data_IF_334829865151
#
_entry.id   IF_334829865151
#
_cell.length_a   1.000
_cell.length_b   1.000
_cell.length_c   1.000
_cell.angle_alpha   90.00
_cell.angle_beta   90.00
_cell.angle_gamma   90.00
#
_symmetry.space_group_name_H-M   'P 1'
#
loop_
_entity.id
_entity.type
_entity.pdbx_description
1 polymer ?
#
# COMPACT_ATOMS: atom_id res chain seq x y z
N UNK A 1 4.07 3.11 6.54
CA UNK A 1 4.76 4.34 6.17
C UNK A 1 4.68 4.56 4.12
N UNK A 2 4.99 5.93 3.93
CA UNK A 2 5.10 5.84 2.48
C UNK A 2 6.13 7.75 2.43
N UNK A 3 6.55 7.65 1.46
CA UNK A 3 7.76 8.92 1.04
C UNK A 3 6.64 9.62 0.40
N UNK A 4 6.91 11.04 0.74
CA UNK A 4 6.16 12.25 0.15
C UNK A 4 6.85 13.19 -0.81
N UNK A 5 7.43 13.10 -2.01
CA UNK A 5 8.42 13.93 -2.67
C UNK A 5 8.34 15.68 -2.55
N UNK A 6 6.45 15.63 -2.54
CA UNK A 6 5.99 17.20 -2.34
C UNK A 6 6.59 17.62 -0.99
N UNK A 7 6.50 17.14 -0.23
CA UNK A 7 6.86 17.20 1.52
C UNK A 7 8.55 17.18 1.75
N UNK A 8 8.61 16.16 0.96
CA UNK A 8 10.41 15.67 1.32
C UNK A 8 10.35 15.09 2.71
N UNK A 9 8.87 14.69 2.67
CA UNK A 9 9.20 13.68 4.41
C UNK A 9 8.41 12.61 4.25
N UNK A 10 8.65 11.41 5.10
CA UNK A 10 8.20 10.23 5.43
C UNK A 10 7.05 10.93 6.18
N UNK A 11 5.32 9.95 5.29
CA UNK A 11 4.30 9.87 6.39
C UNK A 11 4.05 8.28 6.91
N UNK A 12 3.97 8.52 8.61
CA UNK A 12 4.34 7.37 9.56
C UNK A 12 2.70 7.59 9.57
N UNK A 13 2.23 6.82 9.57
CA UNK A 13 0.67 6.04 10.31
C UNK A 13 1.50 5.21 11.73
N UNK A 14 0.80 5.57 12.76
CA UNK A 14 1.33 4.60 14.42
C UNK A 14 -0.30 4.23 15.05
N UNK A 15 0.06 3.24 15.28
CA UNK A 15 -0.92 2.09 16.41
C UNK A 15 -2.15 3.29 16.91
N UNK A 16 -0.89 4.83 17.26
CA UNK A 16 -1.74 4.94 18.41
C UNK A 16 -3.01 6.52 18.08
N UNK A 17 -3.43 5.60 16.46
CA UNK A 17 -4.07 6.78 15.57
C UNK A 17 -3.51 8.04 15.26
N UNK A 18 -2.64 8.36 14.96
CA UNK A 18 -1.70 9.89 15.23
C UNK A 18 -0.83 9.36 13.81
N UNK A 19 -0.58 9.84 13.01
CA UNK A 19 -0.14 10.52 12.04
C UNK A 19 1.35 11.45 11.53
N UNK A 20 2.35 10.99 11.94
CA UNK A 20 3.49 11.68 11.89
C UNK A 20 4.06 11.88 10.69
N UNK A 21 4.72 12.73 9.93
CA UNK A 21 5.93 13.59 8.99
C UNK A 21 7.14 13.24 10.12
N UNK A 22 8.20 12.48 9.00
CA UNK A 22 9.37 12.63 9.38
C UNK A 22 10.41 13.37 8.81
N UNK A 23 11.21 13.73 8.81
CA UNK A 23 11.85 14.89 7.73
C UNK A 23 13.48 13.90 8.24
N UNK A 24 13.82 13.37 6.86
CA UNK A 24 15.24 12.46 6.27
C UNK A 24 16.36 12.95 7.29
N UNK A 25 16.38 14.35 6.53
CA UNK A 25 17.60 15.20 7.03
C UNK A 25 18.41 15.66 8.02
N UNK A 26 17.04 16.34 9.04
CA UNK A 26 17.00 16.50 10.17
C UNK A 26 16.53 15.99 11.31
N UNK A 27 16.19 14.47 11.05
CA UNK A 27 15.41 13.69 11.72
C UNK A 27 14.53 13.91 12.74
N UNK A 28 13.99 15.33 12.22
CA UNK A 28 12.71 15.69 13.04
C UNK A 28 11.29 14.76 12.96
N UNK A 29 10.75 14.61 14.37
CA UNK A 29 9.17 14.33 14.38
C UNK A 29 8.57 15.20 14.60
N UNK A 30 7.19 15.32 13.45
CA UNK A 30 6.57 16.12 13.60
C UNK A 30 4.84 15.68 13.37
N UNK A 31 4.05 16.14 14.78
CA UNK A 31 2.71 15.51 14.02
C UNK A 31 1.89 16.17 13.39
N UNK A 32 1.01 15.46 12.50
CA UNK A 32 0.08 16.24 11.70
C UNK A 32 -1.15 16.22 11.91
N UNK A 33 -1.26 17.96 12.38
CA UNK A 33 -2.86 18.40 13.50
C UNK A 33 -3.77 18.63 11.80
N UNK A 34 -4.63 17.99 11.62
CA UNK A 34 -5.18 18.28 10.09
C UNK A 34 -6.22 17.02 9.77
N UNK A 35 -5.88 15.59 10.34
CA UNK A 35 -6.36 14.46 10.06
C UNK A 35 -6.62 13.98 11.54
N UNK A 36 -8.09 13.43 11.35
CA UNK A 36 -8.71 13.00 12.38
C UNK A 36 -8.05 11.45 12.79
N UNK A 37 -8.08 11.60 14.34
CA UNK A 37 -7.78 10.25 14.62
C UNK A 37 -8.35 8.81 14.64
N UNK A 38 -8.22 8.58 13.32
CA UNK A 38 -8.82 7.34 12.89
C UNK A 38 -7.59 5.71 13.31
N UNK A 39 -8.12 4.65 13.44
CA UNK A 39 -7.47 3.51 13.04
C UNK A 39 -7.25 3.39 11.50
N UNK A 40 -6.09 3.62 11.43
CA UNK A 40 -4.59 3.88 10.02
C UNK A 40 -4.37 2.70 10.04
N UNK A 41 -4.88 2.05 8.42
CA UNK A 41 -3.82 0.63 8.03
C UNK A 41 -3.01 0.85 7.25
N UNK A 42 -2.81 1.51 6.35
CA UNK A 42 -2.09 1.58 5.80
C UNK A 42 -1.75 3.22 4.52
N UNK A 43 -0.60 3.51 3.62
CA UNK A 43 -1.04 4.61 3.15
C UNK A 43 -0.34 4.70 2.39
N UNK A 44 -0.23 5.54 0.82
CA UNK A 44 0.60 5.58 0.23
C UNK A 44 0.18 7.51 -0.43
N UNK A 45 1.47 8.09 -1.46
CA UNK A 45 1.21 9.32 -1.85
C UNK A 45 1.73 9.50 -3.33
N UNK A 46 0.77 10.45 -3.88
CA UNK A 46 0.95 11.20 -5.17
C UNK A 46 2.07 12.24 -4.41
N UNK A 47 2.24 13.20 -5.81
CA UNK A 47 2.58 14.53 -5.83
C UNK A 47 1.66 15.62 -5.05
N UNK A 48 0.48 15.19 -5.06
CA UNK A 48 -0.72 16.20 -4.83
C UNK A 48 -1.47 15.53 -3.62
N UNK A 49 -1.80 14.33 -3.69
CA UNK A 49 -2.70 13.96 -2.77
C UNK A 49 -1.82 12.74 -1.82
N UNK A 50 -2.40 12.69 0.01
CA UNK A 50 -1.75 11.52 0.36
C UNK A 50 -3.20 10.65 0.60
N UNK A 51 -3.28 9.34 0.80
CA UNK A 51 -4.07 8.53 0.32
C UNK A 51 -3.87 7.33 1.51
N UNK A 52 -4.94 7.59 2.55
CA UNK A 52 -5.17 6.55 3.75
C UNK A 52 -6.41 5.60 3.82
N UNK A 53 -6.41 4.61 4.10
CA UNK A 53 -7.21 2.86 4.73
C UNK A 53 -7.15 2.97 6.06
N UNK A 54 -8.75 2.62 6.32
CA UNK A 54 -8.89 2.08 7.73
C UNK A 54 -8.56 0.73 7.88
N UNK A 55 -8.45 0.19 9.19
CA UNK A 55 -8.10 -0.99 9.67
C UNK A 55 -9.63 -1.57 10.47
N UNK A 56 -10.35 -1.97 9.44
CA UNK A 56 -11.42 -2.25 9.58
C UNK A 56 -12.20 -2.96 8.48
N UNK A 57 -13.06 -4.23 8.67
CA UNK A 57 -14.05 -4.51 7.75
C UNK A 57 -14.83 -3.15 7.08
N UNK A 58 -15.18 -3.23 5.91
CA UNK A 58 -15.58 -2.64 5.27
C UNK A 58 -14.77 -1.28 5.29
N UNK A 59 -13.62 -1.33 5.22
CA UNK A 59 -12.35 -0.34 5.25
C UNK A 59 -12.54 1.04 3.65
N UNK A 60 -13.02 2.44 4.91
CA UNK A 60 -12.86 3.19 4.07
C UNK A 60 -11.55 3.68 3.42
N UNK A 61 -11.56 3.87 2.12
CA UNK A 61 -10.43 4.89 1.67
C UNK A 61 -10.64 6.67 1.64
N UNK A 62 -9.61 7.42 2.01
CA UNK A 62 -9.17 8.84 2.29
C UNK A 62 -8.41 9.47 1.40
N UNK A 63 -8.59 10.47 0.70
CA UNK A 63 -7.32 11.40 0.11
C UNK A 63 -8.04 12.78 0.79
N UNK A 64 -6.64 13.06 0.83
CA UNK A 64 -6.04 14.43 1.47
C UNK A 64 -4.81 15.33 0.78
N UNK A 65 -5.35 16.45 0.39
CA UNK A 65 -4.61 17.27 -0.36
C UNK A 65 -3.14 17.58 0.52
N UNK A 66 -1.90 17.43 0.27
CA UNK A 66 -0.72 17.68 0.80
C UNK A 66 -0.76 18.94 0.93
N UNK A 67 -0.65 19.69 -0.12
CA UNK A 67 -0.13 21.37 -0.02
C UNK A 67 -1.32 22.12 -0.15
N UNK A 68 -1.18 23.20 0.59
CA UNK A 68 -0.18 24.17 1.29
C UNK A 68 -0.40 23.52 2.48
N UNK A 69 -1.63 22.72 3.34
CA UNK A 69 -1.50 21.96 4.59
C UNK A 69 -2.72 20.57 4.32
N UNK A 70 -2.14 19.96 4.88
CA UNK A 70 -2.83 18.25 4.86
C UNK A 70 -4.29 18.85 5.67
N UNK A 71 -5.09 18.60 4.24
CA UNK A 71 -6.52 18.37 4.45
C UNK A 71 -7.49 17.24 3.45
N UNK A 72 -8.07 17.29 4.16
CA UNK A 72 -9.77 16.24 3.60
C UNK A 72 -10.03 16.79 2.57
N UNK A 73 -9.75 16.08 1.24
CA UNK A 73 -10.62 16.33 0.29
C UNK A 73 -11.28 15.64 -0.35
N UNK A 74 -11.75 14.07 0.27
CA UNK A 74 -12.63 12.85 -0.74
C UNK A 74 -12.39 11.98 0.34
N UNK A 75 -13.45 11.41 0.47
CA UNK A 75 -13.90 9.82 1.13
C UNK A 75 -14.38 8.85 0.21
N UNK A 76 -14.16 7.71 0.37
CA UNK A 76 -15.05 6.35 -0.47
C UNK A 76 -15.32 5.72 1.10
N UNK A 77 -15.99 5.13 0.95
CA UNK A 77 -17.00 4.46 1.90
C UNK A 77 -17.44 2.84 0.91
N UNK A 78 -17.51 1.86 1.75
CA UNK A 78 -18.21 0.66 0.78
C UNK A 78 -19.42 1.04 0.59
N UNK A 79 -20.04 0.77 -0.20
CA UNK A 79 -19.14 -0.58 -1.49
C UNK A 79 -18.39 0.44 -2.33
N UNK A 80 -17.92 1.51 -2.30
CA UNK A 80 -16.67 1.95 -3.53
C UNK A 80 -15.45 2.07 -2.98
N UNK A 81 -14.96 1.56 -1.37
CA UNK A 81 -13.52 1.50 -1.12
C UNK A 81 -13.36 -0.05 -1.17
N UNK A 82 -14.41 -0.57 -0.87
CA UNK A 82 -14.15 -2.50 -0.88
C UNK A 82 -16.03 -2.66 -0.77
N UNK A 83 -15.98 -3.82 -0.77
CA UNK A 83 -17.47 -4.45 -0.14
C UNK A 83 -17.09 -4.58 1.23
N UNK A 84 -18.44 -4.49 1.83
CA UNK A 84 -18.57 -4.60 3.23
C UNK A 84 -17.61 -5.68 4.51
N UNK A 85 -18.01 -6.41 3.36
CA UNK A 85 -17.35 -7.52 3.94
C UNK A 85 -15.87 -8.35 3.92
N UNK A 86 -14.97 -6.68 3.05
CA UNK A 86 -13.32 -6.93 2.71
C UNK A 86 -12.86 -5.80 3.47
N UNK A 87 -11.53 -5.81 3.56
CA UNK A 87 -10.78 -4.84 4.24
C UNK A 87 -9.17 -4.90 3.14
N UNK A 88 -8.92 -3.26 3.01
CA UNK A 88 -7.87 -2.61 2.07
C UNK A 88 -6.90 -3.01 3.25
N UNK A 89 -6.27 -4.30 3.08
CA UNK A 89 -4.63 -4.29 3.72
C UNK A 89 -3.33 -3.32 3.15
N UNK A 90 -3.69 -3.13 2.24
CA UNK A 90 -1.94 -2.50 1.41
C UNK A 90 -2.96 -1.28 0.42
N UNK A 91 -2.24 -0.32 0.25
CA UNK A 91 -2.49 0.51 -1.17
C UNK A 91 -1.19 0.81 -1.46
N UNK A 92 -1.04 1.35 -2.75
CA UNK A 92 0.26 2.03 -3.49
C UNK A 92 -0.09 2.58 -4.49
N UNK A 93 0.25 3.56 -4.53
CA UNK A 93 0.20 4.86 -6.14
C UNK A 93 1.20 4.80 -6.78
N UNK A 94 0.90 5.08 -8.19
CA UNK A 94 1.52 4.80 -9.37
C UNK A 94 0.42 5.55 -10.95
N UNK A 95 1.66 6.21 -10.97
CA UNK A 95 0.78 6.82 -12.45
C UNK A 95 -0.57 6.96 -12.64
N UNK A 96 -1.31 7.89 -11.72
CA UNK A 96 -2.90 8.11 -11.35
C UNK A 96 -3.99 6.97 -11.03
N UNK A 97 -2.92 5.93 -10.71
CA UNK A 97 -3.76 4.26 -10.37
C UNK A 97 -3.69 4.11 -8.68
N UNK A 98 -4.19 3.34 -8.33
CA UNK A 98 -3.93 2.84 -6.71
C UNK A 98 -4.35 1.28 -6.89
N UNK A 99 -3.60 0.53 -6.73
CA UNK A 99 -3.18 -0.30 -6.60
C UNK A 99 -3.45 -1.28 -5.26
N UNK A 100 -4.72 -2.12 -4.78
CA UNK A 100 -5.31 -2.28 -3.96
C UNK A 100 -5.18 -3.24 -2.81
N UNK A 101 -4.50 -3.92 -2.43
CA UNK A 101 -4.64 -4.97 -1.67
C UNK A 101 -6.01 -5.30 -0.99
N UNK A 102 -6.85 -5.90 -1.49
CA UNK A 102 -8.45 -6.54 -0.72
C UNK A 102 -8.37 -8.00 -0.45
N UNK A 103 -8.66 -7.78 1.02
CA UNK A 103 -8.91 -9.48 1.76
C UNK A 103 -10.27 -9.20 2.01
N UNK A 104 -10.76 -10.18 2.19
CA UNK A 104 -12.65 -10.87 2.10
C UNK A 104 -11.92 -11.61 3.31
N UNK A 105 -13.03 -10.94 4.90
CA UNK A 105 -13.02 -11.54 5.60
C UNK A 105 -13.16 -13.19 6.01
N UNK A 106 -12.70 -13.25 7.03
CA UNK A 106 -13.06 -14.70 7.66
C UNK A 106 -11.83 -15.83 6.82
N UNK A 107 -11.16 -15.71 6.48
CA UNK A 107 -10.04 -16.34 5.49
C UNK A 107 -10.74 -16.51 4.18
N UNK A 108 -11.10 -15.50 3.39
CA UNK A 108 -11.32 -15.55 1.98
C UNK A 108 -10.14 -15.35 1.20
N UNK A 109 -10.88 -15.08 -0.06
CA UNK A 109 -9.90 -14.91 -1.13
C UNK A 109 -8.61 -13.04 -0.30
N UNK A 110 -7.27 -13.10 -1.36
CA UNK A 110 -7.31 -12.06 -1.61
C UNK A 110 -7.24 -11.90 -2.72
N UNK A 111 -7.42 -10.18 -3.12
CA UNK A 111 -7.48 -9.80 -4.62
C UNK A 111 -6.06 -8.51 -4.55
N UNK A 112 -5.76 -8.36 -5.83
CA UNK A 112 -4.85 -7.45 -6.14
C UNK A 112 -6.11 -6.38 -7.17
N UNK A 113 -6.52 -5.01 -6.56
CA UNK A 113 -7.20 -4.32 -7.85
C UNK A 113 -6.60 -3.45 -7.93
N UNK A 114 -6.65 -3.17 -9.21
CA UNK A 114 -6.27 -1.51 -10.14
C UNK A 114 -7.29 -0.79 -10.12
N UNK A 115 -7.13 0.23 -9.18
CA UNK A 115 -8.33 1.63 -9.44
C UNK A 115 -7.83 2.92 -10.37
N UNK A 116 -8.72 3.61 -10.74
CA UNK A 116 -8.35 5.09 -11.27
C UNK A 116 -8.23 5.70 -9.68
N UNK A 117 -7.22 6.79 -9.44
CA UNK A 117 -6.76 7.28 -8.50
C UNK A 117 -7.91 8.59 -8.32
N UNK A 118 -8.87 8.89 -9.22
CA UNK A 118 -9.34 10.24 -9.34
C UNK A 118 -11.00 9.35 -8.75
N UNK A 119 -11.41 8.47 -9.86
CA UNK A 119 -12.84 8.46 -9.94
C UNK A 119 -12.93 6.86 -8.88
N UNK A 120 -11.97 6.24 -8.29
CA UNK A 120 -12.33 4.83 -7.86
C UNK A 120 -12.68 4.03 -8.79
N UNK A 121 -12.87 4.06 -9.91
CA UNK A 121 -13.51 2.77 -10.88
C UNK A 121 -12.53 2.20 -10.76
N UNK A 122 -12.81 0.65 -11.12
CA UNK A 122 -11.89 -0.68 -11.19
C UNK A 122 -10.93 -0.93 -12.52
N UNK A 123 -10.11 -0.67 -12.50
CA UNK A 123 -9.49 -1.32 -14.06
C UNK A 123 -9.51 -2.90 -14.26
N UNK A 124 -8.82 -3.41 -13.43
CA UNK A 124 -8.54 -4.96 -13.20
C UNK A 124 -8.95 -5.00 -11.84
N UNK A 125 -8.81 -6.94 -11.67
CA UNK A 125 -8.84 -7.39 -9.91
C UNK A 125 -8.23 -8.90 -10.99
N UNK A 126 -7.13 -9.33 -9.89
CA UNK A 126 -6.30 -10.38 -9.93
C UNK A 126 -6.68 -11.38 -8.50
N UNK A 127 -7.42 -12.57 -8.60
CA UNK A 127 -7.27 -13.45 -7.26
C UNK A 127 -6.43 -13.68 -6.97
N UNK A 128 -5.61 -13.46 -6.08
CA UNK A 128 -4.00 -14.10 -5.36
C UNK A 128 -4.37 -15.75 -4.97
N UNK A 129 -3.46 -16.90 -4.79
CA UNK A 129 -3.46 -17.54 -4.17
C UNK A 129 -2.73 -17.35 -2.92
N UNK A 130 -3.63 -17.02 -1.96
CA UNK A 130 -3.40 -16.36 -0.65
C UNK A 130 -4.25 -16.67 0.19
N UNK A 131 -4.26 -17.79 0.80
CA UNK A 131 -5.10 -18.13 2.09
C UNK A 131 -5.32 -17.42 2.74
N UNK A 132 -5.94 -16.17 3.51
CA UNK A 132 -5.25 -15.66 4.13
C UNK A 132 -5.96 -15.95 5.92
N UNK A 133 -4.61 -16.14 6.36
CA UNK A 133 -4.43 -17.00 7.91
C UNK A 133 -4.46 -16.39 8.90
N UNK A 134 -5.60 -14.64 8.93
CA UNK A 134 -5.81 -14.33 9.95
C UNK A 134 -5.43 -12.76 9.63
N UNK A 135 -5.43 -11.86 10.73
CA UNK A 135 -5.71 -10.97 10.72
C UNK A 135 -4.26 -10.07 10.44
N UNK A 136 -3.27 -11.23 10.80
CA UNK A 136 -2.08 -10.42 11.40
C UNK A 136 -0.84 -10.83 10.02
N UNK A 137 -1.24 -11.65 8.99
CA UNK A 137 -0.40 -12.02 7.52
C UNK A 137 -0.32 -10.69 6.93
N UNK A 138 0.78 -10.33 6.76
CA UNK A 138 1.06 -8.69 6.16
C UNK A 138 1.09 -8.84 4.45
N UNK A 139 0.67 -8.34 4.01
CA UNK A 139 1.20 -8.23 2.56
C UNK A 139 1.04 -6.58 2.12
N UNK A 140 2.16 -6.69 1.05
CA UNK A 140 2.40 -5.18 0.36
C UNK A 140 2.94 -5.43 -0.85
N UNK A 141 2.41 -4.03 -1.43
CA UNK A 141 2.72 -4.01 -2.85
C UNK A 141 3.47 -2.96 -2.82
N UNK A 142 4.20 -2.71 -4.32
CA UNK A 142 4.84 -2.01 -4.76
C UNK A 142 4.58 -1.86 -6.41
N UNK A 143 4.96 -0.11 -6.84
CA UNK A 143 5.27 -0.63 -8.32
C UNK A 143 6.55 -1.05 -8.90
N UNK A 144 6.54 -1.43 -9.99
CA UNK A 144 7.84 -1.30 -10.86
C UNK A 144 7.97 -0.61 -11.83
N UNK A 145 9.12 -0.42 -12.67
CA UNK A 145 8.80 0.42 -14.10
C UNK A 145 8.12 -0.49 -14.57
N UNK A 146 7.52 0.35 -15.98
CA UNK A 146 6.35 -0.43 -16.65
C UNK A 146 5.11 -0.62 -16.39
N UNK A 147 4.89 0.46 -15.35
CA UNK A 147 3.18 0.06 -14.54
C UNK A 147 3.06 -1.23 -14.36
N UNK A 148 3.97 -2.16 -14.08
CA UNK A 148 3.97 -3.80 -13.14
C UNK A 148 4.03 -3.46 -11.55
N UNK A 149 3.74 -4.14 -11.38
CA UNK A 149 3.38 -4.83 -9.70
C UNK A 149 3.99 -5.83 -9.24
N UNK A 150 4.38 -5.66 -8.05
CA UNK A 150 4.91 -6.96 -6.91
C UNK A 150 3.93 -6.87 -5.94
N UNK A 151 3.65 -7.73 -5.18
CA UNK A 151 2.87 -8.47 -3.99
C UNK A 151 3.98 -9.56 -3.26
N UNK A 152 3.82 -8.86 -2.19
CA UNK A 152 4.55 -9.35 -1.60
C UNK A 152 3.85 -10.37 -0.23
N UNK A 153 3.41 -11.37 -0.02
CA UNK A 153 3.23 -12.30 0.88
C UNK A 153 4.36 -12.58 2.18
N UNK A 154 4.27 -12.24 3.27
CA UNK A 154 5.24 -12.32 4.41
C UNK A 154 5.35 -13.67 4.97
N UNK A 155 3.40 -14.11 5.18
CA UNK A 155 3.46 -15.20 5.93
C UNK A 155 4.20 -16.55 4.78
N UNK A 156 3.75 -16.33 3.35
CA UNK A 156 4.55 -17.68 2.86
C UNK A 156 6.07 -17.51 2.21
N UNK A 157 6.30 -16.26 2.37
CA UNK A 157 7.65 -16.07 1.95
C UNK A 157 7.17 -15.98 -0.15
N UNK A 158 6.27 -15.97 -0.45
CA UNK A 158 5.59 -15.38 -2.04
C UNK A 158 5.62 -14.10 -2.56
N UNK A 159 6.30 -14.04 -3.71
CA UNK A 159 6.63 -12.71 -3.78
C UNK A 159 5.70 -13.07 -5.71
N UNK A 160 4.74 -12.51 -5.67
CA UNK A 160 3.81 -12.16 -6.92
C UNK A 160 4.17 -10.85 -7.89
N UNK A 161 4.45 -11.42 -9.47
CA UNK A 161 4.59 -9.79 -10.21
C UNK A 161 3.96 -10.31 -11.60
N UNK A 162 3.01 -9.52 -11.27
CA UNK A 162 1.63 -8.75 -12.05
C UNK A 162 1.72 -7.72 -13.07
N UNK A 163 1.38 -7.64 -14.09
CA UNK A 163 1.81 -6.89 -15.55
C UNK A 163 1.02 -5.83 -15.13
N UNK A 164 0.92 -4.83 -15.96
CA UNK A 164 0.07 -3.59 -16.21
C UNK A 164 -0.73 -4.12 -15.95
N UNK A 165 -1.25 -4.58 -16.81
CA UNK A 165 -2.71 -5.17 -17.33
C UNK A 165 -4.01 -6.73 -16.25
N UNK A 166 -2.75 -6.26 -15.39
CA UNK A 166 -3.41 -7.60 -14.55
C UNK A 166 -3.18 -9.21 -14.53
N UNK A 167 -2.31 -9.44 -15.35
CA UNK A 167 -2.00 -10.74 -15.52
C UNK A 167 -0.89 -11.00 -14.69
N UNK A 168 -0.88 -12.19 -13.76
CA UNK A 168 0.44 -13.32 -13.10
C UNK A 168 1.58 -13.38 -14.15
N UNK A 169 2.67 -12.62 -14.19
CA UNK A 169 3.40 -12.82 -15.12
C UNK A 169 4.19 -14.36 -14.32
N UNK A 170 4.36 -14.07 -12.70
CA UNK A 170 5.49 -14.84 -12.03
C UNK A 170 5.36 -15.46 -10.92
N UNK A 171 5.56 -16.01 -10.26
CA UNK A 171 5.36 -16.32 -8.79
C UNK A 171 6.86 -16.68 -8.15
N UNK A 172 7.48 -16.42 -7.14
CA UNK A 172 8.28 -16.96 -6.83
C UNK A 172 8.55 -16.99 -5.40
N UNK A 173 8.71 -18.34 -4.55
CA UNK A 173 8.53 -18.89 -3.34
C UNK A 173 10.13 -18.40 -2.73
N UNK A 174 10.50 -17.62 -1.96
CA UNK A 174 11.79 -17.03 -1.18
C UNK A 174 11.92 -17.99 0.13
N UNK A 175 13.38 -18.29 -0.04
CA UNK A 175 14.27 -18.68 1.43
C UNK A 175 15.48 -18.08 1.27
N UNK A 176 15.91 -17.46 2.48
CA UNK A 176 15.30 -17.25 3.46
C UNK A 176 13.77 -16.30 3.33
N UNK A 177 13.00 -16.35 4.45
CA UNK A 177 11.88 -15.73 4.49
C UNK A 177 11.84 -14.34 4.04
N UNK A 178 10.80 -13.55 3.49
CA UNK A 178 10.71 -12.78 2.81
C UNK A 178 9.66 -11.72 3.68
N UNK A 179 10.36 -10.44 3.85
CA UNK A 179 9.94 -9.65 5.12
C UNK A 179 9.06 -8.26 4.31
N UNK A 180 10.00 -8.01 2.86
CA UNK A 180 9.12 -7.07 2.02
C UNK A 180 9.76 -6.63 0.66
N UNK A 181 9.98 -6.10 -0.44
CA UNK A 181 10.19 -5.39 -1.63
C UNK A 181 9.36 -4.37 -1.38
N UNK A 182 10.59 -3.38 -1.67
CA UNK A 182 10.01 -2.07 -2.45
C UNK A 182 11.16 -1.77 -3.67
N UNK A 183 10.77 -0.85 -4.72
CA UNK A 183 11.87 -0.08 -5.33
C UNK A 183 12.75 0.98 -4.81
N UNK A 184 13.84 0.92 -4.96
CA UNK A 184 14.47 2.11 -4.88
C UNK A 184 15.33 2.45 -5.89
N UNK A 185 15.11 4.24 -5.79
CA UNK A 185 15.76 4.81 -7.35
C UNK A 185 14.75 4.18 -8.31
N UNK A 186 14.72 4.93 -9.47
CA UNK A 186 13.95 4.19 -10.79
C UNK A 186 14.86 2.44 -10.80
N UNK A 187 15.46 2.00 -10.56
CA UNK A 187 16.04 0.78 -11.14
C UNK A 187 16.61 -0.25 -10.64
N UNK A 188 16.47 -0.27 -8.85
CA UNK A 188 17.02 -1.15 -7.81
C UNK A 188 15.71 -1.50 -7.35
N UNK A 189 15.21 -3.47 -6.80
CA UNK A 189 14.44 -3.74 -6.14
C UNK A 189 15.47 -3.75 -5.04
N UNK A 190 14.69 -3.64 -3.80
CA UNK A 190 15.01 -3.86 -2.49
C UNK A 190 14.53 -5.09 -2.00
N UNK A 191 14.83 -5.75 -1.62
CA UNK A 191 14.44 -7.41 -1.08
C UNK A 191 15.01 -7.28 0.70
N UNK A 192 14.48 -7.20 1.33
CA UNK A 192 14.22 -7.87 2.77
C UNK A 192 13.83 -8.88 3.00
N UNK A 193 14.89 -9.72 3.39
CA UNK A 193 14.84 -11.11 3.81
C UNK A 193 15.51 -11.51 5.00
N UNK A 194 14.71 -11.75 6.12
CA UNK A 194 14.94 -12.06 7.32
C UNK A 194 15.39 -10.89 8.37
N UNK A 195 17.09 -11.21 8.08
CA UNK A 195 17.80 -10.16 8.61
C UNK A 195 18.94 -9.57 7.49
N UNK A 196 18.60 -10.17 6.57
CA UNK A 196 19.37 -9.41 4.79
C UNK A 196 18.78 -8.31 4.26
N UNK A 197 19.34 -7.27 3.50
CA UNK A 197 18.49 -6.58 2.56
C UNK A 197 19.75 -6.78 2.10
N UNK A 198 18.58 -7.55 0.34
CA UNK A 198 19.20 -7.56 -0.88
C UNK A 198 19.07 -6.39 -1.96
N UNK A 199 19.81 -6.07 -2.84
CA UNK A 199 19.73 -4.68 -3.87
C UNK A 199 19.78 -5.86 -5.03
N UNK A 200 18.70 -5.39 -6.02
CA UNK A 200 18.42 -6.35 -7.60
C UNK A 200 18.55 -5.32 -8.45
N UNK A 201 19.69 -5.48 -9.30
CA UNK A 201 19.58 -4.62 -10.69
C UNK A 201 18.28 -5.17 -11.17
N UNK A 202 17.25 -3.85 -11.62
CA UNK A 202 16.13 -4.31 -12.88
C UNK A 202 16.75 -4.02 -13.93
#
# INVERSE_FOLDING_TARGET
MCWSSTLSHFIVITNKKKIYRINETTLSIERIYGIEEKDWLSCTCSDTYLYLTTCKTGSNLFQFKLLPLIRPVKQWQPPYSCKLHESIHAIEYNNRTLALIIRESFGGMVNIELRSSSTLNRLWSLPLDIRSSGLWSRISCCSLQYDEWLVVHTTTSRLFHISKDGILKNMHEYQPKLNNAIMFGSNKLVIHLGTKVNFHQL
#
